data_IF_964914877434
#
_entry.id   IF_964914877434
#
_cell.length_a   1.000
_cell.length_b   1.000
_cell.length_c   1.000
_cell.angle_alpha   90.00
_cell.angle_beta   90.00
_cell.angle_gamma   90.00
#
_symmetry.space_group_name_H-M   'P 1'
#
loop_
_entity.id
_entity.type
_entity.pdbx_description
1 polymer ?
#
# COMPACT_ATOMS: atom_id res chain seq x y z
N UNK A 1 -4.68 18.94 -6.64
CA UNK A 1 -6.01 19.03 -7.71
C UNK A 1 -5.40 18.89 -8.49
N UNK A 2 -4.13 18.49 -8.91
CA UNK A 2 -3.58 18.86 -10.49
C UNK A 2 -3.01 17.50 -11.10
N UNK A 3 -3.33 16.24 -10.19
CA UNK A 3 -2.89 15.27 -11.19
C UNK A 3 -4.17 14.02 -11.79
N UNK A 4 -5.24 15.12 -11.36
CA UNK A 4 -6.68 13.94 -11.91
C UNK A 4 -7.20 14.92 -13.07
N UNK A 5 -6.63 16.43 -13.07
CA UNK A 5 -7.22 17.16 -14.08
C UNK A 5 -6.00 16.73 -15.28
N UNK A 6 -4.64 16.45 -15.29
CA UNK A 6 -4.15 15.89 -16.30
C UNK A 6 -4.61 14.60 -17.08
N UNK A 7 -5.52 14.15 -16.17
CA UNK A 7 -5.13 12.38 -16.90
C UNK A 7 -6.58 12.86 -17.43
N UNK A 8 -7.76 13.67 -16.96
CA UNK A 8 -8.94 13.79 -17.45
C UNK A 8 -8.44 14.50 -18.67
N UNK A 9 -7.34 15.83 -18.85
CA UNK A 9 -7.34 16.35 -19.81
C UNK A 9 -6.59 15.08 -21.12
N UNK A 10 -5.79 14.47 -20.84
CA UNK A 10 -5.18 13.66 -21.86
C UNK A 10 -6.16 12.37 -22.55
N UNK A 11 -7.16 12.18 -21.28
CA UNK A 11 -8.43 11.02 -21.50
C UNK A 11 -9.56 11.36 -22.59
N UNK A 12 -9.73 13.37 -22.10
CA UNK A 12 -10.24 13.73 -23.38
C UNK A 12 -9.94 14.33 -24.70
N UNK A 13 -8.46 14.39 -24.85
CA UNK A 13 -7.55 14.42 -25.53
C UNK A 13 -7.76 13.12 -26.86
N UNK A 14 -7.31 12.34 -26.48
CA UNK A 14 -7.73 10.59 -26.68
C UNK A 14 -9.00 10.37 -27.35
N UNK A 15 -9.90 11.06 -26.80
CA UNK A 15 -11.73 10.30 -27.17
C UNK A 15 -11.30 11.61 -28.50
N UNK A 16 -11.42 13.30 -28.89
CA UNK A 16 -11.99 13.88 -29.05
C UNK A 16 -10.94 13.94 -30.68
N UNK A 17 -9.97 13.79 -30.46
CA UNK A 17 -9.41 13.34 -31.88
C UNK A 17 -9.64 12.71 -32.64
N UNK A 18 -9.89 10.82 -32.56
CA UNK A 18 -10.87 10.45 -33.84
C UNK A 18 -12.25 10.84 -33.99
N UNK A 19 -12.72 11.10 -32.42
CA UNK A 19 -14.12 12.16 -33.60
C UNK A 19 -14.13 13.21 -34.19
N UNK A 20 -13.70 13.86 -33.82
CA UNK A 20 -13.10 15.07 -34.86
C UNK A 20 -12.81 14.51 -36.47
N UNK A 21 -12.05 13.62 -36.24
CA UNK A 21 -11.30 13.31 -37.54
C UNK A 21 -12.74 12.69 -38.48
N UNK A 22 -13.08 11.58 -37.70
CA UNK A 22 -14.38 11.13 -38.45
C UNK A 22 -15.51 12.19 -38.70
N UNK A 23 -15.74 12.72 -38.04
CA UNK A 23 -17.08 13.72 -38.37
C UNK A 23 -16.34 15.08 -39.48
N UNK A 24 -15.05 14.97 -40.10
CA UNK A 24 -14.36 15.55 -41.23
C UNK A 24 -14.96 15.34 -42.01
N UNK A 25 -14.50 13.99 -42.04
CA UNK A 25 -14.21 12.32 -42.92
C UNK A 25 -16.08 12.53 -43.36
N UNK A 26 -16.93 12.39 -42.59
CA UNK A 26 -18.08 12.31 -43.16
C UNK A 26 -18.99 13.54 -44.16
N UNK A 27 -18.13 15.02 -43.13
CA UNK A 27 -18.90 16.19 -43.57
C UNK A 27 -18.08 16.21 -45.51
N UNK A 28 -17.00 15.56 -45.72
CA UNK A 28 -16.59 15.50 -46.53
C UNK A 28 -15.67 16.53 -46.69
N UNK A 29 -14.68 17.18 -45.80
CA UNK A 29 -14.54 18.27 -45.70
C UNK A 29 -12.93 17.48 -45.55
N UNK A 30 -12.07 16.34 -45.77
CA UNK A 30 -11.08 15.78 -46.11
C UNK A 30 -11.29 14.62 -46.68
N UNK A 31 -10.31 14.43 -47.22
CA UNK A 31 -10.35 12.91 -47.91
C UNK A 31 -10.14 12.18 -47.19
N UNK A 32 -11.16 11.26 -46.76
CA UNK A 32 -10.31 10.06 -45.74
C UNK A 32 -10.16 8.84 -46.60
N UNK A 33 -8.91 8.63 -46.13
CA UNK A 33 -8.42 7.34 -46.46
C UNK A 33 -8.72 6.25 -45.83
N UNK A 34 -8.93 5.05 -45.57
CA UNK A 34 -9.60 3.73 -45.62
C UNK A 34 -8.32 3.53 -44.38
N UNK A 35 -7.52 3.87 -44.07
CA UNK A 35 -6.37 4.15 -43.14
C UNK A 35 -6.69 4.83 -41.95
N UNK A 36 -7.40 6.15 -42.44
CA UNK A 36 -7.22 7.32 -41.33
C UNK A 36 -8.27 6.67 -40.10
N UNK A 37 -9.25 5.42 -40.47
CA UNK A 37 -10.11 5.69 -38.28
C UNK A 37 -8.90 4.61 -37.75
N UNK A 38 -8.16 3.63 -38.76
CA UNK A 38 -7.22 2.94 -37.91
C UNK A 38 -5.96 3.58 -36.77
N UNK A 39 -5.90 4.68 -37.75
CA UNK A 39 -4.23 5.75 -37.00
C UNK A 39 -5.07 6.40 -35.99
N UNK A 40 -6.04 6.59 -35.69
CA UNK A 40 -6.52 7.43 -35.28
C UNK A 40 -7.17 7.01 -33.74
N UNK A 41 -7.48 5.78 -33.95
CA UNK A 41 -7.96 4.33 -32.95
C UNK A 41 -6.50 4.03 -31.93
N UNK A 42 -5.33 4.05 -33.47
CA UNK A 42 -4.14 3.98 -32.34
C UNK A 42 -3.41 4.82 -31.51
N UNK A 43 -4.13 5.97 -31.95
CA UNK A 43 -3.23 7.51 -30.99
C UNK A 43 -4.31 7.28 -29.69
N UNK A 44 -5.55 6.75 -29.74
CA UNK A 44 -6.22 6.59 -28.54
C UNK A 44 -6.06 6.04 -27.41
N UNK A 45 -5.52 4.57 -28.00
CA UNK A 45 -5.24 3.64 -27.64
C UNK A 45 -3.69 3.76 -26.94
N UNK A 46 -2.94 4.80 -27.51
CA UNK A 46 -1.69 5.26 -27.02
C UNK A 46 -1.73 5.99 -25.82
N UNK A 47 -2.92 7.11 -25.73
CA UNK A 47 -3.18 8.00 -24.82
C UNK A 47 -3.79 7.71 -23.45
N UNK A 48 -4.99 6.53 -23.69
CA UNK A 48 -5.19 5.68 -22.48
C UNK A 48 -3.71 5.09 -22.07
N UNK A 49 -2.98 4.33 -22.80
CA UNK A 49 -1.59 3.64 -22.08
C UNK A 49 -1.06 4.59 -21.23
N UNK A 50 -0.76 5.48 -21.62
CA UNK A 50 -0.23 6.84 -21.11
C UNK A 50 -0.99 7.21 -19.75
N UNK A 51 -2.19 7.18 -19.87
CA UNK A 51 -3.29 7.70 -18.85
C UNK A 51 -2.82 6.71 -17.25
N UNK A 52 -3.01 5.13 -17.89
CA UNK A 52 -3.01 4.08 -17.28
C UNK A 52 -1.39 4.14 -16.57
N UNK A 53 -0.80 4.04 -16.91
CA UNK A 53 1.08 4.06 -16.93
C UNK A 53 1.24 4.87 -16.30
N UNK A 54 1.62 6.01 -16.95
CA UNK A 54 2.31 7.27 -16.30
C UNK A 54 1.44 8.09 -15.24
N UNK A 55 -0.10 8.02 -15.09
CA UNK A 55 -0.85 8.76 -14.30
C UNK A 55 -1.05 7.58 -12.92
N UNK A 56 -0.93 6.68 -13.10
CA UNK A 56 -1.61 5.51 -12.52
C UNK A 56 -3.13 5.49 -12.64
N UNK A 57 -3.79 5.98 -13.26
CA UNK A 57 -5.44 6.23 -13.70
C UNK A 57 -6.36 5.27 -12.61
N UNK A 58 -5.52 4.03 -12.27
CA UNK A 58 -6.52 3.03 -11.75
C UNK A 58 -5.81 2.75 -10.09
N UNK A 59 -5.32 3.47 -10.20
CA UNK A 59 -4.53 3.60 -8.46
C UNK A 59 -5.03 3.79 -7.63
N UNK A 60 -6.49 4.10 -7.63
CA UNK A 60 -7.22 4.89 -6.24
C UNK A 60 -8.04 4.03 -5.38
N UNK A 61 -8.05 2.97 -5.75
CA UNK A 61 -7.91 1.41 -4.90
C UNK A 61 -7.04 1.80 -3.57
N UNK A 62 -5.45 1.93 -3.95
CA UNK A 62 -4.26 1.48 -2.46
C UNK A 62 -4.85 2.86 -2.16
N UNK A 63 -5.39 4.22 -2.59
CA UNK A 63 -5.84 5.56 -1.62
C UNK A 63 -6.69 4.71 -0.14
N UNK A 64 -7.62 4.23 -1.25
CA UNK A 64 -9.12 4.27 -0.23
C UNK A 64 -8.82 3.30 1.11
N UNK A 65 -8.10 2.13 -0.01
CA UNK A 65 -7.77 1.12 1.27
C UNK A 65 -6.80 1.59 2.58
N UNK A 66 -5.78 2.70 2.48
CA UNK A 66 -4.63 3.17 3.23
C UNK A 66 -5.18 4.20 4.14
N UNK A 67 -6.19 4.86 3.81
CA UNK A 67 -7.65 5.57 4.71
C UNK A 67 -8.08 4.76 5.46
N UNK A 68 -8.84 3.59 5.00
CA UNK A 68 -9.15 2.80 5.79
C UNK A 68 -8.54 2.10 6.90
N UNK A 69 -7.49 1.82 6.89
CA UNK A 69 -6.14 1.13 7.71
C UNK A 69 -5.52 2.53 8.40
N UNK A 70 -5.54 3.53 7.84
CA UNK A 70 -5.07 4.17 9.03
C UNK A 70 -6.29 5.02 10.15
N UNK A 71 -7.18 4.49 9.71
CA UNK A 71 -9.05 4.99 10.85
C UNK A 71 -8.82 3.62 11.95
N UNK A 72 -8.14 2.79 11.71
CA UNK A 72 -8.61 1.24 12.58
C UNK A 72 -7.25 1.69 13.66
N UNK A 73 -8.20 1.50 14.88
CA UNK A 73 -7.42 2.02 16.32
C UNK A 73 -6.27 1.08 16.83
N UNK A 74 -6.43 -0.10 15.95
CA UNK A 74 -5.42 -1.13 15.97
C UNK A 74 -4.19 -0.61 15.38
N UNK A 75 -2.98 -0.91 16.14
CA UNK A 75 -1.47 -1.19 15.67
C UNK A 75 -1.36 -1.86 14.37
N UNK A 76 -0.79 -1.36 13.25
CA UNK A 76 -0.09 -2.71 12.21
C UNK A 76 1.69 -2.55 11.86
N UNK A 77 2.14 -3.07 11.48
CA UNK A 77 3.40 -3.33 10.77
C UNK A 77 3.32 -4.59 10.37
N UNK A 78 3.97 -4.34 8.72
CA UNK A 78 4.00 -5.24 7.74
C UNK A 78 5.79 -5.37 7.79
N UNK A 79 6.07 -6.60 7.62
CA UNK A 79 7.45 -6.85 7.75
C UNK A 79 7.96 -7.45 6.80
N UNK A 80 9.18 -7.18 5.86
CA UNK A 80 9.26 -8.42 4.25
C UNK A 80 10.19 -9.49 5.22
N UNK A 81 10.53 -10.55 4.53
CA UNK A 81 11.41 -11.87 4.76
C UNK A 81 12.37 -11.51 5.70
N UNK A 82 13.20 -10.51 5.49
CA UNK A 82 14.11 -10.17 6.57
C UNK A 82 13.90 -9.16 7.79
N UNK A 83 12.68 -9.57 7.92
CA UNK A 83 11.94 -9.08 9.16
C UNK A 83 12.26 -7.16 8.96
N UNK A 84 12.50 -6.44 8.11
CA UNK A 84 12.23 -5.15 7.90
C UNK A 84 11.27 -4.64 7.44
N UNK A 85 10.92 -3.18 7.91
CA UNK A 85 9.53 -2.75 7.90
C UNK A 85 9.48 -2.04 6.76
N UNK A 86 8.09 -2.58 6.09
CA UNK A 86 8.05 -2.04 5.06
C UNK A 86 6.38 -1.77 5.03
N UNK A 87 5.90 -1.48 5.67
CA UNK A 87 4.61 -0.69 5.70
C UNK A 87 4.02 -0.87 7.12
N UNK A 88 3.22 0.12 7.72
CA UNK A 88 2.78 0.76 8.69
C UNK A 88 1.79 1.20 8.48
N UNK A 89 0.77 1.52 9.66
CA UNK A 89 -0.34 2.45 9.86
C UNK A 89 -0.01 3.64 10.96
N UNK A 90 -0.64 4.76 11.14
CA UNK A 90 -0.20 6.00 12.47
C UNK A 90 -0.59 5.62 13.23
N UNK A 91 -1.37 5.14 13.62
CA UNK A 91 -1.66 4.41 14.86
C UNK A 91 -0.36 3.61 15.63
N UNK A 92 1.00 2.89 14.90
CA UNK A 92 1.68 2.26 15.05
C UNK A 92 2.77 3.40 15.37
N UNK A 93 2.60 4.30 14.67
CA UNK A 93 4.01 5.36 14.55
C UNK A 93 3.45 6.29 16.04
N UNK A 94 2.29 6.71 16.49
CA UNK A 94 1.34 7.40 17.69
C UNK A 94 1.66 6.14 18.86
N UNK A 95 1.62 4.93 18.85
CA UNK A 95 1.96 4.14 20.07
C UNK A 95 3.42 3.87 20.33
N UNK A 96 4.18 3.76 19.40
CA UNK A 96 5.73 3.93 19.55
C UNK A 96 6.45 4.88 19.86
N UNK A 97 5.62 6.50 19.49
CA UNK A 97 6.36 7.88 19.57
C UNK A 97 7.27 7.69 18.20
N UNK A 98 7.57 7.33 17.30
CA UNK A 98 8.23 7.14 16.37
C UNK A 98 8.41 8.33 15.11
N UNK A 99 9.25 8.64 14.25
CA UNK A 99 9.57 9.66 13.04
C UNK A 99 9.16 8.91 12.35
N UNK A 100 8.07 8.99 11.11
CA UNK A 100 8.20 8.43 10.02
C UNK A 100 8.88 8.14 8.73
N UNK A 101 9.79 8.73 8.70
CA UNK A 101 11.22 8.81 8.29
C UNK A 101 12.25 8.33 8.29
N UNK A 102 12.38 7.69 9.55
CA UNK A 102 13.25 6.87 10.13
C UNK A 102 12.97 5.36 10.15
N UNK A 103 11.53 4.64 9.94
CA UNK A 103 10.82 3.57 10.12
C UNK A 103 11.14 3.23 8.75
N UNK A 104 10.98 3.58 7.71
CA UNK A 104 10.95 2.97 6.65
C UNK A 104 12.53 2.20 6.31
N UNK A 105 12.49 0.62 6.36
CA UNK A 105 13.73 0.53 5.69
C UNK A 105 14.79 0.44 7.30
N UNK A 106 13.76 -0.05 8.60
CA UNK A 106 14.62 -0.12 9.87
C UNK A 106 13.87 -1.60 10.13
N UNK A 107 15.37 -2.49 10.46
CA UNK A 107 14.58 -3.89 11.43
C UNK A 107 14.39 -3.61 12.54
N UNK A 108 12.60 -4.12 12.63
CA UNK A 108 11.58 -4.03 13.31
C UNK A 108 11.77 -4.40 14.64
N UNK A 109 12.92 -5.51 15.16
CA UNK A 109 13.36 -5.63 16.65
C UNK A 109 14.30 -4.50 16.74
N UNK A 110 15.16 -3.90 16.06
CA UNK A 110 15.94 -3.14 16.73
C UNK A 110 15.22 -1.59 16.69
N UNK A 111 13.97 -1.38 16.51
CA UNK A 111 13.35 -0.20 16.57
C UNK A 111 12.68 -0.62 17.68
N UNK A 112 12.32 -1.90 17.85
CA UNK A 112 11.86 -2.11 19.13
C UNK A 112 12.84 -1.54 20.54
N UNK A 113 13.92 -2.03 20.35
CA UNK A 113 14.69 -1.94 21.47
C UNK A 113 15.26 -0.10 21.52
N UNK A 114 15.26 0.46 20.68
CA UNK A 114 15.32 2.00 20.47
C UNK A 114 13.83 2.54 21.17
N UNK A 115 12.51 2.03 20.78
CA UNK A 115 11.60 2.46 21.30
C UNK A 115 11.49 2.30 22.90
N UNK A 116 12.71 1.24 23.45
CA UNK A 116 12.73 1.67 25.17
C UNK A 116 11.07 0.21 25.61
N UNK A 117 11.20 -0.63 24.49
CA UNK A 117 10.15 -1.90 25.06
C UNK A 117 11.07 -2.72 25.70
N UNK A 118 10.39 -3.41 26.57
CA UNK A 118 10.95 -4.57 27.51
C UNK A 118 11.37 -5.54 26.91
N UNK A 119 12.70 -5.95 27.24
CA UNK A 119 13.42 -7.13 26.83
C UNK A 119 12.72 -8.35 26.71
N UNK A 120 11.88 -8.49 27.44
CA UNK A 120 10.86 -9.59 27.67
C UNK A 120 9.52 -10.05 26.52
N UNK A 121 9.27 -8.27 26.19
CA UNK A 121 8.22 -8.31 25.17
C UNK A 121 9.25 -8.52 24.02
N UNK A 122 10.35 -7.83 23.12
CA UNK A 122 11.25 -8.26 22.34
C UNK A 122 11.45 -9.45 22.58
N UNK A 123 12.17 -10.49 23.01
CA UNK A 123 11.90 -11.47 22.99
C UNK A 123 10.38 -12.73 22.76
N UNK A 124 9.58 -12.23 23.17
CA UNK A 124 8.17 -12.93 23.02
C UNK A 124 7.88 -12.58 21.39
N UNK A 125 7.86 -11.46 20.98
CA UNK A 125 7.73 -10.94 19.82
C UNK A 125 8.56 -11.71 18.66
N UNK A 126 10.24 -11.15 18.90
CA UNK A 126 11.15 -12.44 18.15
C UNK A 126 10.95 -13.71 17.67
N UNK A 127 10.50 -14.53 19.31
CA UNK A 127 10.35 -16.01 18.81
C UNK A 127 8.53 -16.03 18.30
N UNK A 128 7.33 -15.16 18.21
CA UNK A 128 6.44 -15.46 17.86
C UNK A 128 6.67 -14.79 15.88
N UNK A 129 7.60 -14.37 15.70
CA UNK A 129 7.65 -14.03 14.28
C UNK A 129 8.16 -15.33 13.68
N UNK A 130 9.37 -15.77 14.08
CA UNK A 130 10.35 -17.30 14.18
C UNK A 130 9.36 -18.08 13.61
N UNK A 131 8.23 -18.57 14.95
CA UNK A 131 7.55 -19.37 14.96
C UNK A 131 6.59 -19.52 13.75
N UNK A 132 5.89 -18.11 13.15
CA UNK A 132 4.80 -17.77 12.67
C UNK A 132 5.20 -18.66 11.40
N UNK A 133 6.51 -18.01 11.23
CA UNK A 133 7.43 -17.73 10.01
C UNK A 133 7.74 -19.67 9.65
N UNK A 134 8.21 -20.43 10.65
CA UNK A 134 8.55 -21.49 10.73
C UNK A 134 6.87 -22.61 10.24
N UNK A 135 6.24 -22.69 10.76
CA UNK A 135 4.59 -22.95 11.05
C UNK A 135 3.70 -22.69 9.67
N UNK A 136 3.96 -21.71 9.32
CA UNK A 136 2.88 -20.80 8.17
C UNK A 136 1.72 -20.63 8.93
N UNK A 137 1.33 -20.34 10.58
CA UNK A 137 0.28 -20.05 11.30
C UNK A 137 0.24 -19.19 11.60
N UNK A 138 -0.45 -18.31 11.60
CA UNK A 138 -0.74 -17.03 12.88
C UNK A 138 -0.67 -17.57 14.14
N UNK A 139 -0.02 -16.79 14.75
CA UNK A 139 0.50 -16.92 16.50
C UNK A 139 0.39 -15.33 17.18
N UNK A 140 -0.65 -15.80 18.19
CA UNK A 140 -0.88 -14.60 18.95
C UNK A 140 -0.96 -14.96 20.73
N UNK A 141 -0.31 -13.44 21.35
CA UNK A 141 0.19 -13.83 22.76
C UNK A 141 0.09 -11.87 23.46
N UNK A 142 0.11 -11.91 24.83
CA UNK A 142 0.04 -10.62 24.92
C UNK A 142 1.84 -9.91 25.31
N UNK A 143 2.07 -8.68 25.34
CA UNK A 143 3.23 -7.73 25.51
C UNK A 143 2.22 -6.99 26.45
N UNK A 144 3.44 -6.74 27.41
CA UNK A 144 3.38 -5.15 28.08
C UNK A 144 4.16 -4.18 27.52
N UNK A 145 3.93 -2.76 26.92
CA UNK A 145 4.68 -1.86 26.53
C UNK A 145 4.33 -0.62 28.28
N UNK A 146 5.26 -0.61 29.16
CA UNK A 146 5.53 -0.38 30.33
C UNK A 146 5.74 1.28 30.47
N UNK A 147 6.38 1.42 29.19
CA UNK A 147 6.41 2.91 28.82
C UNK A 147 4.81 3.65 28.66
N UNK A 148 4.48 3.14 28.22
CA UNK A 148 2.82 3.52 27.86
C UNK A 148 1.44 3.29 29.20
N UNK A 149 2.09 2.58 29.87
CA UNK A 149 1.04 1.44 30.91
C UNK A 149 0.23 0.67 29.91
N UNK A 150 0.66 0.49 28.32
CA UNK A 150 -0.23 -0.78 27.61
C UNK A 150 -0.25 -2.14 27.86
N UNK A 151 -1.54 -3.01 27.63
CA UNK A 151 -0.91 -3.96 26.91
C UNK A 151 -1.74 -4.50 25.99
N UNK A 152 -1.06 -5.05 25.10
CA UNK A 152 -1.26 -5.39 23.53
C UNK A 152 -1.68 -6.95 23.57
N UNK A 153 -2.49 -7.36 23.18
CA UNK A 153 -2.60 -8.78 22.25
C UNK A 153 -1.90 -8.18 20.66
N UNK A 154 -0.97 -9.19 20.34
CA UNK A 154 -0.01 -9.49 19.65
C UNK A 154 -0.28 -10.57 18.19
N UNK A 155 -0.88 -10.23 17.14
CA UNK A 155 -1.05 -11.41 16.34
C UNK A 155 -0.13 -11.17 15.44
N UNK A 156 0.62 -12.08 14.98
CA UNK A 156 1.75 -12.04 14.21
C UNK A 156 1.15 -13.26 13.03
N UNK A 157 0.92 -12.99 11.64
CA UNK A 157 0.50 -13.51 10.13
C UNK A 157 1.48 -13.55 9.51
N UNK A 158 1.58 -14.93 8.95
CA UNK A 158 2.91 -15.24 8.18
C UNK A 158 2.26 -14.59 6.23
N UNK A 159 2.54 -13.84 5.78
CA UNK A 159 2.07 -13.54 4.14
C UNK A 159 2.87 -14.49 3.24
N UNK A 160 2.32 -14.84 2.56
CA UNK A 160 2.55 -16.59 1.63
C UNK A 160 2.28 -15.74 0.27
N UNK A 161 3.13 -15.66 -0.67
CA UNK A 161 2.78 -16.06 -1.85
C UNK A 161 3.29 -17.11 -2.72
N UNK A 162 2.56 -17.67 -3.49
CA UNK A 162 2.76 -18.99 -4.06
C UNK A 162 3.54 -20.22 -3.49
N UNK A 163 3.36 -20.52 -2.22
CA UNK A 163 3.51 -21.31 -1.05
C UNK A 163 4.71 -20.83 -0.18
N UNK A 164 5.81 -19.65 -1.02
CA UNK A 164 7.10 -19.41 -0.18
C UNK A 164 6.59 -17.77 0.64
N UNK A 165 6.48 -17.86 1.97
CA UNK A 165 6.72 -16.85 2.94
C UNK A 165 7.38 -15.73 2.59
N UNK A 166 6.39 -14.35 2.02
CA UNK A 166 7.23 -13.33 1.37
C UNK A 166 7.23 -12.23 2.68
N UNK A 167 6.63 -12.22 3.72
CA UNK A 167 6.74 -11.06 4.78
C UNK A 167 6.13 -11.86 5.84
N UNK A 168 5.81 -10.73 6.91
CA UNK A 168 4.39 -11.48 8.46
C UNK A 168 4.21 -9.59 8.70
N UNK A 169 2.64 -9.72 8.86
CA UNK A 169 1.77 -9.16 9.23
C UNK A 169 2.14 -9.03 10.78
N UNK A 170 1.84 -8.13 11.55
CA UNK A 170 2.26 -7.95 13.14
C UNK A 170 1.10 -6.84 13.43
N UNK A 171 -0.02 -7.32 13.92
CA UNK A 171 -0.85 -6.43 14.86
C UNK A 171 -1.35 -6.36 16.14
N UNK A 172 -0.93 -5.23 16.86
CA UNK A 172 -1.31 -4.68 17.64
C UNK A 172 -2.31 -4.32 18.34
N UNK A 173 -3.15 -4.99 18.90
CA UNK A 173 -4.47 -4.52 19.73
C UNK A 173 -4.22 -4.01 21.26
N UNK A 174 -5.01 -2.88 21.33
CA UNK A 174 -4.80 -2.34 22.32
C UNK A 174 -5.67 -2.93 23.27
N UNK A 175 -5.56 -3.79 24.31
CA UNK A 175 -6.35 -4.09 25.46
C UNK A 175 -6.68 -3.57 27.02
N UNK A 176 -5.66 -2.31 26.85
CA UNK A 176 -5.11 -1.93 28.43
C UNK A 176 -6.77 -1.48 28.76
N UNK A 177 -7.40 -2.29 30.06
CA UNK A 177 -8.72 -1.75 30.41
C UNK A 177 -8.47 -0.52 31.47
N UNK A 178 -9.34 0.84 30.98
CA UNK A 178 -9.67 1.85 31.90
C UNK A 178 -10.22 1.37 33.06
#
# INVERSE_FOLDING_TARGET
SGIFSKQSLLMLVGISVPLTVNMLATFHIISATIYITPITFSFTILCCALAIFKFQFLGVAPIALQQVVDRMSDSYVVLNDNNYIVDFNKTFIKTFHLKEEIIRSMEFIDMLRKSKVAKSSINKLEKGIIKATNTGKTVSFEIKYEKAEKCFTVEITPISSNKAIIGTLVLLKDITQH
#
